data_IF_334132529963
#
_entry.id   IF_334132529963
#
_cell.length_a   1.000
_cell.length_b   1.000
_cell.length_c   1.000
_cell.angle_alpha   90.00
_cell.angle_beta   90.00
_cell.angle_gamma   90.00
#
_symmetry.space_group_name_H-M   'P 1'
#
loop_
_entity.id
_entity.type
_entity.pdbx_description
1 polymer ?
#
# COMPACT_ATOMS: atom_id res chain seq x y z
N UNK A 1 -41.65 -6.02 4.59
CA UNK A 1 -40.71 -6.12 5.48
C UNK A 1 -39.72 -5.82 4.41
N UNK A 2 -39.63 -6.16 3.12
CA UNK A 2 -38.22 -6.21 2.50
C UNK A 2 -38.40 -4.64 2.06
N UNK A 3 -38.96 -3.94 1.69
CA UNK A 3 -38.58 -2.54 0.96
C UNK A 3 -37.69 -1.42 2.23
N UNK A 4 -37.65 -2.06 3.67
CA UNK A 4 -36.95 -1.01 4.69
C UNK A 4 -35.14 -1.02 4.46
N UNK A 5 -34.95 -2.49 3.70
CA UNK A 5 -33.61 -3.07 4.07
C UNK A 5 -32.92 -2.67 2.77
N UNK A 6 -33.43 -2.27 1.35
CA UNK A 6 -32.77 -1.66 0.63
C UNK A 6 -32.66 -0.44 0.54
N UNK A 7 -33.37 0.63 1.14
CA UNK A 7 -33.20 2.32 1.74
C UNK A 7 -31.80 2.46 2.14
N UNK A 8 -31.98 1.57 3.42
CA UNK A 8 -31.11 2.05 4.53
C UNK A 8 -29.72 1.61 3.91
N UNK A 9 -29.30 0.49 2.93
CA UNK A 9 -27.99 0.58 2.47
C UNK A 9 -27.96 1.97 1.12
N UNK A 10 -28.55 2.39 0.52
CA UNK A 10 -28.45 3.39 -0.43
C UNK A 10 -28.06 5.05 0.27
N UNK A 11 -28.94 5.14 1.74
CA UNK A 11 -28.50 6.03 2.40
C UNK A 11 -27.76 6.34 2.88
N UNK A 12 -26.83 4.72 3.38
CA UNK A 12 -25.41 5.09 3.64
C UNK A 12 -24.38 5.13 2.56
N UNK A 13 -24.53 4.82 1.82
CA UNK A 13 -23.30 4.85 0.00
C UNK A 13 -23.80 6.30 -0.19
N UNK A 14 -24.93 7.11 -0.05
CA UNK A 14 -25.01 8.44 -0.50
C UNK A 14 -24.34 8.96 0.45
N UNK A 15 -24.31 8.81 2.31
CA UNK A 15 -23.71 9.55 2.87
C UNK A 15 -22.14 9.56 2.33
N UNK A 16 -21.71 8.66 2.37
CA UNK A 16 -19.92 7.68 2.31
C UNK A 16 -19.74 8.78 0.70
N UNK A 17 -20.39 8.73 -0.34
CA UNK A 17 -20.41 9.66 -0.96
C UNK A 17 -20.36 11.45 -1.09
N UNK A 18 -21.45 11.77 0.06
CA UNK A 18 -20.88 13.00 0.44
C UNK A 18 -20.24 13.25 1.18
N UNK A 19 -19.72 12.77 1.77
CA UNK A 19 -18.14 12.66 2.83
C UNK A 19 -17.10 12.64 1.71
N UNK A 20 -16.90 11.68 0.70
CA UNK A 20 -15.68 11.74 0.13
C UNK A 20 -15.84 13.41 -1.05
N UNK A 21 -16.86 13.77 -1.07
CA UNK A 21 -17.28 14.86 -2.15
C UNK A 21 -16.84 16.40 -1.04
N UNK A 22 -17.11 16.13 -0.11
CA UNK A 22 -16.99 17.52 1.38
C UNK A 22 -15.73 17.40 1.64
N UNK A 23 -14.74 16.67 1.94
CA UNK A 23 -13.19 17.05 2.19
C UNK A 23 -12.58 18.09 0.74
N UNK A 24 -13.03 18.57 0.71
CA UNK A 24 -12.11 19.64 -0.09
C UNK A 24 -10.83 20.48 0.54
N UNK A 25 -10.14 20.12 0.55
CA UNK A 25 -8.70 20.83 1.63
C UNK A 25 -8.70 22.43 0.85
N UNK A 26 -9.43 23.23 1.45
CA UNK A 26 -9.21 24.58 1.36
C UNK A 26 -7.73 24.87 1.26
N UNK A 27 -7.48 26.11 0.21
CA UNK A 27 -5.58 26.67 0.17
C UNK A 27 -5.43 27.22 1.12
N UNK A 28 -4.52 26.77 1.88
CA UNK A 28 -3.79 27.56 3.30
C UNK A 28 -3.58 28.99 2.78
N UNK A 29 -4.37 30.15 3.49
CA UNK A 29 -4.08 31.17 3.50
C UNK A 29 -3.57 31.65 4.65
N UNK A 30 -2.14 32.45 4.30
CA UNK A 30 -1.28 32.73 5.96
C UNK A 30 -1.48 33.81 6.49
N UNK A 31 -2.37 33.61 7.72
CA UNK A 31 -2.92 34.57 8.91
C UNK A 31 -2.00 35.48 9.58
N UNK A 32 -0.39 35.00 9.74
CA UNK A 32 0.23 35.61 10.32
C UNK A 32 1.45 35.64 9.51
N UNK A 33 2.56 37.16 9.32
CA UNK A 33 3.39 37.49 8.66
C UNK A 33 4.69 36.48 9.10
N UNK A 34 4.91 36.17 10.56
CA UNK A 34 5.94 35.41 11.72
C UNK A 34 5.91 33.55 10.82
N UNK A 35 4.66 33.13 10.80
CA UNK A 35 5.05 31.77 10.97
C UNK A 35 5.18 31.46 9.32
N UNK A 36 6.27 31.72 8.52
CA UNK A 36 6.63 31.14 6.98
C UNK A 36 5.91 30.29 6.37
N UNK A 37 5.22 30.77 5.27
CA UNK A 37 4.44 30.22 4.99
C UNK A 37 4.64 28.73 4.39
N UNK A 38 6.00 28.38 4.04
CA UNK A 38 7.02 27.08 4.38
C UNK A 38 6.49 26.27 4.90
N UNK A 39 6.31 26.39 6.51
CA UNK A 39 6.44 25.70 7.48
C UNK A 39 5.25 24.91 7.42
N UNK A 40 4.28 24.97 7.26
CA UNK A 40 2.87 24.37 7.10
C UNK A 40 2.39 23.55 5.53
N UNK A 41 3.19 24.02 4.84
CA UNK A 41 3.32 23.51 3.65
C UNK A 41 4.26 22.27 3.55
N UNK A 42 5.50 22.37 3.95
CA UNK A 42 6.44 21.50 4.37
C UNK A 42 6.17 20.40 4.76
N UNK A 43 4.89 20.30 6.08
CA UNK A 43 4.39 19.61 6.67
C UNK A 43 3.87 18.56 6.28
N UNK A 44 2.80 19.40 5.43
CA UNK A 44 1.54 18.99 4.97
C UNK A 44 1.95 17.86 3.27
N UNK A 45 2.91 18.44 3.18
CA UNK A 45 4.02 17.70 1.71
C UNK A 45 4.67 16.47 2.40
N UNK A 46 5.26 16.58 3.70
CA UNK A 46 6.14 15.73 4.28
C UNK A 46 5.46 14.55 4.95
N UNK A 47 4.28 15.02 5.28
CA UNK A 47 2.82 13.60 5.86
C UNK A 47 2.74 13.03 4.95
N UNK A 48 2.20 13.89 3.86
CA UNK A 48 2.03 13.07 2.39
C UNK A 48 2.96 12.06 1.36
N UNK A 49 3.92 12.26 1.39
CA UNK A 49 5.06 11.57 1.47
C UNK A 49 5.54 10.35 2.47
N UNK A 50 5.49 11.01 3.51
CA UNK A 50 6.15 9.68 4.74
C UNK A 50 4.91 8.50 4.70
N UNK A 51 3.75 9.03 4.59
CA UNK A 51 2.45 8.20 4.54
C UNK A 51 2.81 7.54 3.66
N UNK A 52 2.78 7.71 2.52
CA UNK A 52 2.62 7.00 0.95
C UNK A 52 4.24 5.75 0.70
N UNK A 53 5.29 6.24 1.31
CA UNK A 53 6.01 5.45 1.22
C UNK A 53 6.05 4.73 2.62
N UNK A 54 6.13 5.07 3.66
CA UNK A 54 5.57 3.88 4.78
C UNK A 54 4.89 3.15 4.39
N UNK A 55 3.49 3.35 3.28
CA UNK A 55 2.47 2.31 3.00
C UNK A 55 3.06 1.59 2.00
N UNK A 56 4.00 1.82 1.20
CA UNK A 56 4.90 1.24 -0.13
C UNK A 56 5.75 0.52 0.65
N UNK A 57 6.35 0.91 1.78
CA UNK A 57 7.58 0.13 2.53
C UNK A 57 6.97 -1.57 3.34
N UNK A 58 5.76 -0.82 3.65
CA UNK A 58 4.56 -2.24 4.61
C UNK A 58 4.28 -2.96 3.43
N UNK A 59 4.28 -2.93 2.38
CA UNK A 59 3.78 -3.66 1.10
C UNK A 59 4.75 -4.58 0.58
N UNK A 60 5.94 -3.86 0.07
CA UNK A 60 7.15 -4.55 -0.03
C UNK A 60 7.43 -5.56 0.96
N UNK A 61 8.06 -5.35 2.25
CA UNK A 61 8.32 -5.81 3.42
C UNK A 61 6.93 -7.23 3.57
N UNK A 62 5.74 -6.76 3.15
CA UNK A 62 4.70 -8.10 3.70
C UNK A 62 5.16 -9.08 2.21
N UNK A 63 5.58 -8.84 1.66
CA UNK A 63 5.82 -9.71 -0.14
C UNK A 63 6.54 -10.81 0.22
N UNK A 64 6.24 -12.07 -0.15
CA UNK A 64 7.35 -13.28 -0.48
C UNK A 64 8.09 -13.17 -1.47
N UNK A 65 9.10 -11.95 -1.08
CA UNK A 65 10.68 -12.24 -1.56
C UNK A 65 11.34 -12.93 -0.64
N UNK A 66 12.96 -13.02 -1.08
CA UNK A 66 13.93 -13.76 -0.39
C UNK A 66 14.34 -12.65 -0.09
N UNK A 67 15.13 -12.48 1.25
CA UNK A 67 15.95 -11.59 2.19
C UNK A 67 14.90 -10.49 2.81
N UNK A 68 13.35 -10.24 2.59
CA UNK A 68 12.72 -9.82 3.26
C UNK A 68 11.43 -10.64 4.19
N UNK A 69 11.09 -10.00 5.27
CA UNK A 69 10.41 -10.05 6.35
C UNK A 69 9.10 -11.17 5.67
N UNK A 70 8.45 -11.16 5.22
CA UNK A 70 7.39 -11.40 4.03
C UNK A 70 7.63 -12.68 3.92
N UNK A 71 8.93 -13.39 3.36
CA UNK A 71 9.35 -14.85 3.30
C UNK A 71 8.95 -15.69 4.86
N UNK A 72 8.78 -15.24 5.29
CA UNK A 72 8.61 -16.07 6.90
C UNK A 72 7.18 -15.69 7.12
N UNK A 73 6.42 -14.82 7.12
CA UNK A 73 4.92 -14.96 7.32
C UNK A 73 4.72 -15.83 6.00
N UNK A 74 4.99 -15.86 4.77
CA UNK A 74 4.27 -16.60 3.89
C UNK A 74 4.87 -17.88 3.95
N UNK A 75 5.84 -18.35 4.76
CA UNK A 75 6.10 -19.76 4.84
C UNK A 75 5.26 -20.33 6.00
N UNK A 76 5.03 -19.54 7.10
CA UNK A 76 4.41 -19.92 8.03
C UNK A 76 2.65 -20.16 7.52
N UNK A 77 2.35 -19.02 6.78
CA UNK A 77 0.78 -19.33 5.94
C UNK A 77 0.90 -20.31 4.77
N UNK A 78 1.67 -20.80 4.39
CA UNK A 78 1.72 -22.03 3.53
C UNK A 78 1.83 -23.45 4.60
N UNK A 79 2.76 -23.31 5.68
CA UNK A 79 2.91 -24.15 6.68
C UNK A 79 1.32 -24.30 7.46
N UNK A 80 0.50 -23.44 7.66
CA UNK A 80 -0.84 -23.62 8.31
C UNK A 80 -1.69 -24.00 7.25
N UNK A 81 -2.00 -23.73 6.07
CA UNK A 81 -2.69 -23.68 4.88
C UNK A 81 -2.69 -25.24 4.49
N UNK A 82 -1.57 -25.61 3.83
CA UNK A 82 -0.58 -26.95 3.50
C UNK A 82 -0.58 -27.86 4.49
N UNK A 83 -0.72 -27.59 6.02
CA UNK A 83 -0.26 -28.33 7.08
C UNK A 83 -0.41 -30.62 6.15
N UNK A 84 -1.49 -30.65 5.53
CA UNK A 84 -2.02 -32.27 4.58
C UNK A 84 -0.85 -32.46 3.72
N UNK A 85 -0.30 -31.21 3.15
CA UNK A 85 0.84 -31.96 1.45
C UNK A 85 1.94 -32.28 2.34
N UNK A 86 2.93 -33.49 2.01
CA UNK A 86 4.25 -33.73 1.97
C UNK A 86 5.11 -32.26 2.36
N UNK A 87 6.08 -32.54 3.04
CA UNK A 87 6.98 -31.47 3.27
C UNK A 87 8.00 -31.21 2.20
N UNK A 88 8.18 -32.17 1.36
CA UNK A 88 8.20 -32.06 -0.13
C UNK A 88 8.35 -30.83 -1.25
N UNK A 89 6.63 -30.92 -1.26
CA UNK A 89 5.65 -30.17 -2.20
C UNK A 89 6.17 -28.95 -1.42
N UNK A 90 5.46 -28.73 -0.06
CA UNK A 90 5.23 -27.28 0.76
C UNK A 90 6.76 -26.37 0.83
N UNK A 91 7.92 -27.33 0.65
CA UNK A 91 8.89 -26.33 0.25
C UNK A 91 9.48 -26.06 -1.25
N UNK A 92 8.95 -26.75 -2.05
CA UNK A 92 8.77 -26.10 -3.49
C UNK A 92 7.73 -25.62 -3.71
N UNK A 93 6.70 -25.69 -2.96
CA UNK A 93 5.91 -23.61 -3.39
C UNK A 93 6.55 -23.24 -2.46
N UNK A 94 6.89 -23.40 -1.30
CA UNK A 94 7.91 -22.02 -1.04
C UNK A 94 9.23 -21.07 -1.77
N UNK A 95 9.92 -22.18 -1.82
CA UNK A 95 10.85 -21.81 -3.20
C UNK A 95 10.30 -21.03 -4.26
N UNK A 96 9.31 -21.41 -4.90
CA UNK A 96 8.79 -21.43 -6.61
C UNK A 96 8.17 -19.89 -5.88
N UNK A 97 7.70 -19.69 -5.13
CA UNK A 97 6.60 -18.12 -4.52
C UNK A 97 7.97 -17.23 -4.34
N UNK A 98 8.97 -17.67 -3.60
CA UNK A 98 9.95 -16.87 -3.24
C UNK A 98 10.83 -16.37 -4.11
N UNK A 99 11.02 -17.37 -5.39
CA UNK A 99 11.96 -16.99 -6.42
C UNK A 99 11.07 -16.22 -7.60
N UNK A 100 10.26 -16.13 -8.05
CA UNK A 100 8.74 -15.22 -8.38
C UNK A 100 9.19 -14.08 -7.78
N UNK A 101 8.20 -14.04 -6.55
CA UNK A 101 8.22 -12.74 -6.29
C UNK A 101 9.18 -11.61 -5.96
N UNK A 102 10.61 -12.55 -5.44
CA UNK A 102 12.40 -11.97 -5.94
C UNK A 102 12.05 -11.06 -7.40
N UNK A 103 12.14 -12.13 -8.40
CA UNK A 103 11.85 -11.75 -9.88
C UNK A 103 11.14 -11.02 -10.00
N UNK A 104 9.91 -10.53 -9.70
CA UNK A 104 8.78 -9.62 -10.03
C UNK A 104 9.07 -8.19 -9.23
N UNK A 105 9.65 -8.40 -7.73
CA UNK A 105 10.47 -7.15 -7.58
C UNK A 105 11.74 -6.66 -8.31
N UNK A 106 12.40 -7.14 -8.40
CA UNK A 106 13.82 -6.79 -9.04
C UNK A 106 13.20 -6.42 -11.22
N UNK A 107 12.84 -6.86 -11.38
CA UNK A 107 12.27 -6.19 -12.52
C UNK A 107 11.55 -5.06 -12.36
N UNK A 108 10.76 -4.97 -11.83
CA UNK A 108 9.89 -4.20 -11.45
C UNK A 108 10.81 -2.42 -10.26
N UNK A 109 11.38 -2.82 -9.73
CA UNK A 109 12.75 -2.27 -9.10
C UNK A 109 13.42 -1.78 -10.72
N UNK A 110 13.82 -2.50 -11.27
CA UNK A 110 15.04 -2.12 -12.28
C UNK A 110 13.97 -0.93 -13.27
N UNK A 111 13.15 -1.46 -13.67
CA UNK A 111 12.16 -0.96 -14.42
C UNK A 111 11.73 0.29 -13.97
N UNK A 112 11.83 0.66 -12.67
CA UNK A 112 11.47 1.94 -12.12
C UNK A 112 12.83 2.78 -11.78
N UNK A 113 13.94 2.56 -11.76
CA UNK A 113 15.31 3.23 -11.62
C UNK A 113 15.06 3.69 -13.01
N UNK A 114 14.90 2.74 -14.44
CA UNK A 114 14.88 3.02 -15.63
C UNK A 114 14.20 4.13 -16.32
N UNK A 115 12.82 4.02 -15.84
CA UNK A 115 12.07 4.83 -15.72
C UNK A 115 12.38 6.21 -15.20
N UNK A 116 13.15 6.30 -14.38
CA UNK A 116 12.83 7.89 -13.34
C UNK A 116 14.88 7.94 -14.02
N UNK A 117 15.89 7.17 -14.23
CA UNK A 117 16.57 7.80 -15.27
C UNK A 117 16.71 8.50 -16.53
N UNK A 118 15.96 8.09 -16.98
CA UNK A 118 15.02 8.50 -18.88
C UNK A 118 14.21 9.49 -18.57
N UNK A 119 13.62 10.02 -17.08
CA UNK A 119 12.94 11.16 -16.85
C UNK A 119 13.89 11.81 -16.46
N UNK A 120 15.01 12.20 -15.93
CA UNK A 120 16.34 13.06 -15.71
C UNK A 120 16.79 13.50 -16.69
N UNK A 121 17.54 12.36 -17.66
CA UNK A 121 17.87 12.65 -18.61
C UNK A 121 17.44 13.12 -19.86
#
# INVERSE_FOLDING_TARGET
MKNSIGNFTSEETILFLQLEFHVQVSNYVPRLPIMSTFIPYFIELGTKYIFTFSLAFAVINATPCIFLDGQYIFSNFVDFMFSKLRPRRRRLIKRLVLTYGTALLAVNFTLAIWKLYKHIV
#
